data_IF_743655019886
#
_entry.id   IF_743655019886
#
_cell.length_a   1.000
_cell.length_b   1.000
_cell.length_c   1.000
_cell.angle_alpha   90.00
_cell.angle_beta   90.00
_cell.angle_gamma   90.00
#
_symmetry.space_group_name_H-M   'P 1'
#
loop_
_entity.id
_entity.type
_entity.pdbx_description
1 polymer ?
#
# COMPACT_ATOMS: atom_id res chain seq x y z
N UNK A 1 21.65 -6.95 -14.71
CA UNK A 1 20.79 -5.16 -14.68
C UNK A 1 20.52 -5.14 -13.55
N UNK A 2 20.88 -4.03 -12.19
CA UNK A 2 20.15 -3.48 -11.52
C UNK A 2 18.72 -4.35 -11.25
N UNK A 3 18.08 -4.50 -10.54
CA UNK A 3 16.54 -4.74 -9.85
C UNK A 3 16.41 -3.26 -9.73
N UNK A 4 15.68 -2.35 -10.10
CA UNK A 4 15.31 -1.04 -9.86
C UNK A 4 14.34 -0.88 -8.55
N UNK A 5 14.58 -0.30 -7.77
CA UNK A 5 13.56 0.29 -6.89
C UNK A 5 12.00 0.24 -7.00
N UNK A 6 11.51 -0.37 -6.53
CA UNK A 6 9.42 -0.25 -6.72
C UNK A 6 9.36 1.23 -6.82
N UNK A 7 8.45 1.51 -7.55
CA UNK A 7 8.09 2.81 -8.16
C UNK A 7 6.93 3.03 -6.42
N UNK A 8 6.16 2.00 -6.42
CA UNK A 8 5.02 2.22 -5.28
C UNK A 8 4.99 3.10 -4.29
N UNK A 9 6.78 3.28 -3.16
CA UNK A 9 6.63 4.25 -2.56
C UNK A 9 6.40 5.50 -3.04
N UNK A 10 6.64 5.94 -3.75
CA UNK A 10 6.88 7.57 -4.99
C UNK A 10 5.26 7.33 -5.35
N UNK A 11 4.25 6.94 -5.75
CA UNK A 11 3.23 6.77 -6.32
C UNK A 11 2.04 7.20 -5.07
N UNK A 12 2.68 6.64 -3.76
CA UNK A 12 1.65 6.35 -2.53
C UNK A 12 1.84 8.22 -2.07
N UNK A 13 3.24 8.09 -2.21
CA UNK A 13 3.58 9.97 -1.68
C UNK A 13 2.67 10.59 -2.45
N UNK A 14 2.56 10.76 -3.97
CA UNK A 14 2.06 11.60 -5.14
C UNK A 14 0.19 11.54 -4.51
N UNK A 15 -0.10 10.79 -4.80
CA UNK A 15 -1.25 10.24 -4.22
C UNK A 15 -1.79 10.83 -3.09
N UNK A 16 -0.96 10.54 -1.56
CA UNK A 16 -1.35 11.66 -0.61
C UNK A 16 -1.30 12.90 -0.46
N UNK A 17 -0.09 13.18 -1.11
CA UNK A 17 -0.19 14.77 -1.37
C UNK A 17 -1.38 15.79 -2.06
N UNK A 18 -1.60 14.98 -3.10
CA UNK A 18 -3.02 15.28 -4.05
C UNK A 18 -3.92 15.26 -3.18
N UNK A 19 -4.56 14.28 -2.31
CA UNK A 19 -5.59 14.37 -1.17
C UNK A 19 -5.36 15.01 -0.42
N UNK A 20 -4.53 15.34 -0.21
CA UNK A 20 -4.20 16.69 1.46
C UNK A 20 -4.31 18.01 0.88
N UNK A 21 -3.69 18.53 -0.69
CA UNK A 21 -3.82 19.73 -1.55
C UNK A 21 -5.35 20.02 -1.72
N UNK A 22 -5.70 18.91 -2.31
CA UNK A 22 -7.54 18.99 -2.77
C UNK A 22 -8.40 19.06 -1.66
N UNK A 23 -7.97 19.09 -0.16
CA UNK A 23 -8.94 18.56 1.13
C UNK A 23 -9.52 17.40 1.24
N UNK A 24 -8.89 16.35 0.66
CA UNK A 24 -9.25 15.26 0.48
C UNK A 24 -9.23 14.14 1.78
N UNK A 25 -9.76 13.38 2.44
CA UNK A 25 -9.41 12.13 3.42
C UNK A 25 -8.23 11.10 2.93
N UNK A 26 -7.20 11.24 2.82
CA UNK A 26 -6.61 9.96 2.81
C UNK A 26 -6.94 8.65 2.86
N UNK A 27 -6.88 7.79 2.22
CA UNK A 27 -7.52 6.38 2.65
C UNK A 27 -6.40 5.17 2.46
N UNK A 28 -5.74 4.43 3.47
CA UNK A 28 -4.43 3.30 2.68
C UNK A 28 -5.44 2.29 3.30
N UNK A 29 -5.22 1.48 2.11
CA UNK A 29 -5.50 0.07 2.25
C UNK A 29 -4.54 -1.10 2.45
N UNK A 30 -4.19 -1.42 3.48
CA UNK A 30 -2.54 -2.23 3.66
C UNK A 30 -3.44 -4.09 3.66
N UNK A 31 -2.81 -5.07 3.10
CA UNK A 31 -2.94 -6.39 3.20
C UNK A 31 -2.14 -6.83 4.38
N UNK A 32 -2.25 -6.99 5.61
CA UNK A 32 -1.78 -7.74 6.50
C UNK A 32 -1.46 -8.95 6.74
N UNK A 33 0.04 -9.38 6.81
CA UNK A 33 0.98 -9.77 7.32
C UNK A 33 1.94 -9.92 8.43
N UNK A 34 2.53 -10.71 8.70
CA UNK A 34 3.40 -11.07 10.03
C UNK A 34 4.57 -9.87 9.57
N UNK A 35 5.02 -9.16 8.63
CA UNK A 35 5.77 -8.04 9.03
C UNK A 35 5.24 -6.79 8.88
N UNK A 36 3.99 -7.04 9.16
CA UNK A 36 2.88 -5.43 9.34
C UNK A 36 3.06 -5.10 10.62
N UNK A 37 3.08 -4.12 11.56
CA UNK A 37 2.40 -3.72 12.63
C UNK A 37 1.51 -3.05 12.42
N UNK A 38 0.31 -3.30 12.86
CA UNK A 38 -1.01 -3.28 13.50
C UNK A 38 -2.15 -3.27 14.29
N UNK A 39 -2.81 -2.96 14.73
CA UNK A 39 -3.81 -3.30 15.91
C UNK A 39 -4.83 -4.47 15.54
N UNK A 40 -4.67 -5.65 15.72
CA UNK A 40 -5.20 -6.79 15.36
C UNK A 40 -6.50 -6.78 14.76
N UNK A 41 -7.42 -6.22 16.11
CA UNK A 41 -8.49 -6.26 16.37
C UNK A 41 -9.26 -4.93 15.61
N UNK A 42 -8.87 -4.60 14.63
CA UNK A 42 -9.17 -3.76 13.10
C UNK A 42 -9.15 -4.23 12.03
N UNK A 43 -8.31 -5.70 11.59
CA UNK A 43 -8.05 -6.61 10.89
C UNK A 43 -9.42 -7.14 10.69
N UNK A 44 -10.02 -6.64 9.36
CA UNK A 44 -10.75 -7.32 8.61
C UNK A 44 -10.70 -7.98 7.36
N UNK A 45 -11.06 -9.29 7.11
CA UNK A 45 -10.34 -10.24 5.83
C UNK A 45 -8.94 -9.99 5.31
N UNK A 46 -8.44 -10.37 6.55
CA UNK A 46 -6.45 -10.03 6.24
C UNK A 46 -6.24 -8.54 6.09
N UNK A 47 -7.38 -7.65 6.06
CA UNK A 47 -6.88 -6.07 5.26
C UNK A 47 -7.09 -5.06 6.55
N UNK A 48 -6.62 -4.33 6.59
CA UNK A 48 -6.83 -2.93 6.87
C UNK A 48 -7.15 -2.02 6.36
N UNK A 49 -7.94 -0.93 6.74
CA UNK A 49 -8.20 0.37 6.52
C UNK A 49 -8.04 1.45 6.95
N UNK A 50 -6.96 2.46 6.99
CA UNK A 50 -6.23 3.43 7.54
C UNK A 50 -6.75 4.95 7.18
N UNK A 51 -7.12 5.25 7.98
CA UNK A 51 -7.44 7.16 7.93
C UNK A 51 -5.84 7.87 7.98
N UNK A 52 -5.31 8.36 6.99
CA UNK A 52 -4.03 9.17 6.64
C UNK A 52 -3.90 10.79 7.16
N UNK A 53 -5.50 11.29 7.37
CA UNK A 53 -5.73 12.87 7.36
C UNK A 53 -5.07 13.40 8.45
N UNK A 54 -4.08 14.28 7.86
CA UNK A 54 -3.41 14.72 9.14
C UNK A 54 -3.88 14.91 10.69
N UNK A 55 -5.06 15.50 10.37
CA UNK A 55 -5.44 15.45 12.10
C UNK A 55 -5.72 13.62 12.93
N UNK A 56 -5.75 12.74 11.72
CA UNK A 56 -6.00 11.34 12.56
C UNK A 56 -4.69 10.98 13.08
N UNK A 57 -3.62 11.44 12.51
CA UNK A 57 -2.03 10.89 12.77
C UNK A 57 -1.02 11.69 13.34
N UNK A 58 0.18 11.07 13.93
CA UNK A 58 0.82 11.83 14.07
C UNK A 58 2.39 10.91 13.50
N UNK A 59 3.26 12.32 13.23
CA UNK A 59 4.82 11.49 13.11
C UNK A 59 4.76 10.70 11.47
N UNK A 60 3.67 11.30 10.67
CA UNK A 60 3.77 10.25 9.59
C UNK A 60 5.29 10.01 8.55
N UNK A 61 5.64 8.89 8.68
CA UNK A 61 7.05 9.13 7.51
C UNK A 61 6.55 8.02 6.21
N UNK A 62 6.46 8.42 5.23
CA UNK A 62 6.31 8.34 3.81
C UNK A 62 7.23 7.04 3.60
N UNK A 63 7.87 6.08 4.00
CA UNK A 63 9.45 5.89 3.47
C UNK A 63 9.55 5.09 2.28
N UNK A 64 10.63 4.65 1.84
CA UNK A 64 10.72 3.86 0.72
C UNK A 64 10.06 2.42 1.21
N UNK A 65 10.64 2.15 1.99
CA UNK A 65 10.53 0.63 2.81
C UNK A 65 9.27 0.04 3.83
N UNK A 66 9.26 1.02 4.60
CA UNK A 66 7.47 1.27 5.36
C UNK A 66 6.81 2.47 4.69
N UNK A 67 5.31 2.77 5.32
CA UNK A 67 4.93 3.77 6.15
C UNK A 67 4.86 3.78 7.44
N UNK A 68 5.47 4.36 8.29
CA UNK A 68 5.06 4.16 9.88
C UNK A 68 4.40 5.39 10.14
N UNK A 69 3.24 5.28 11.06
CA UNK A 69 2.86 7.03 12.16
C UNK A 69 2.29 6.35 13.07
N UNK A 70 1.82 7.10 14.25
CA UNK A 70 1.04 7.06 15.15
C UNK A 70 -0.78 7.00 14.83
N UNK A 71 -1.40 6.27 15.39
CA UNK A 71 -2.74 6.32 15.45
C UNK A 71 -3.56 6.01 16.24
N UNK A 72 -4.93 6.37 16.86
CA UNK A 72 -5.53 6.15 18.08
C UNK A 72 -6.51 4.72 17.74
N UNK A 73 -6.53 4.13 17.70
CA UNK A 73 -7.35 3.27 18.27
C UNK A 73 -8.21 2.91 19.31
N UNK A 74 -9.56 2.83 19.53
CA UNK A 74 -10.09 2.99 20.56
C UNK A 74 -9.79 4.19 21.82
N UNK A 75 -9.47 5.40 21.21
CA UNK A 75 -8.58 6.24 22.32
C UNK A 75 -7.11 5.98 22.88
N UNK A 76 -6.68 4.54 22.20
CA UNK A 76 -4.98 4.17 22.69
C UNK A 76 -4.52 5.00 21.53
N UNK A 77 -2.95 5.30 21.94
CA UNK A 77 -2.43 5.30 20.87
C UNK A 77 -1.52 4.23 20.06
N UNK A 78 -1.10 4.01 19.45
CA UNK A 78 -0.61 2.39 18.32
C UNK A 78 -0.04 3.51 17.38
N UNK A 79 1.63 2.56 17.40
CA UNK A 79 2.65 2.71 16.59
C UNK A 79 2.30 1.87 14.99
N UNK A 80 2.44 2.46 13.85
CA UNK A 80 2.46 1.49 12.74
C UNK A 80 3.34 1.29 11.92
N UNK A 81 3.43 0.13 11.70
CA UNK A 81 4.97 -0.38 10.54
C UNK A 81 4.05 -1.10 9.43
N UNK A 82 3.66 -0.63 8.30
CA UNK A 82 3.57 -0.66 6.53
C UNK A 82 4.57 -1.44 5.93
N UNK A 83 4.82 -2.24 5.62
CA UNK A 83 6.41 -2.61 4.28
C UNK A 83 4.51 -2.04 3.40
N UNK A 84 5.86 -1.48 1.86
CA UNK A 84 5.29 -1.06 1.01
C UNK A 84 4.39 -2.07 0.32
N UNK A 85 5.64 -3.54 0.71
CA UNK A 85 5.12 -4.64 -0.53
C UNK A 85 3.83 -4.68 0.07
N UNK A 86 3.17 -4.41 1.21
CA UNK A 86 1.80 -4.66 1.90
C UNK A 86 0.68 -3.86 1.38
N UNK A 87 1.29 -2.70 1.07
CA UNK A 87 0.10 -1.76 0.19
C UNK A 87 -0.75 -2.47 -0.79
N UNK A 88 -1.94 -2.15 -0.53
CA UNK A 88 -3.17 -2.40 -1.60
C UNK A 88 -3.90 -1.43 -2.50
N UNK A 89 -3.83 0.05 -1.73
CA UNK A 89 -4.34 0.94 -2.35
C UNK A 89 -4.28 2.65 -1.56
N UNK A 90 -4.01 3.66 -2.02
CA UNK A 90 -4.02 4.72 -1.91
C UNK A 90 -5.42 5.72 -2.14
N UNK A 91 -6.08 6.13 -1.95
CA UNK A 91 -7.18 7.03 -2.23
C UNK A 91 -8.16 8.04 -1.45
N UNK A 92 -8.58 9.21 -2.17
CA UNK A 92 -9.28 9.75 -1.35
C UNK A 92 -10.41 9.32 -1.59
N UNK A 93 -11.30 9.38 0.20
CA UNK A 93 -12.20 8.76 0.41
C UNK A 93 -13.54 9.04 0.64
N UNK A 94 -13.54 10.32 -0.59
CA UNK A 94 -14.59 10.79 -0.98
C UNK A 94 -15.26 10.61 -2.18
N UNK A 95 -14.67 10.28 -3.26
CA UNK A 95 -14.76 9.93 -4.32
C UNK A 95 -14.48 8.68 -4.63
N UNK A 96 -13.32 7.96 -3.84
CA UNK A 96 -12.46 6.30 -4.42
C UNK A 96 -11.25 6.60 -5.12
N UNK A 97 -11.19 8.24 -5.67
CA UNK A 97 -9.79 7.88 -7.13
C UNK A 97 -8.30 7.90 -6.25
N UNK A 98 -7.47 7.55 -6.87
CA UNK A 98 -6.12 7.00 -6.09
C UNK A 98 -5.69 5.98 -6.99
N UNK A 99 -4.46 5.33 -6.12
CA UNK A 99 -4.02 4.43 -7.17
C UNK A 99 -3.71 2.77 -6.23
N UNK A 100 -4.47 1.62 -6.66
CA UNK A 100 -4.26 -0.01 -5.87
C UNK A 100 -3.38 -0.55 -6.89
N UNK A 101 -2.61 -1.36 -6.15
CA UNK A 101 -1.24 -1.47 -6.44
C UNK A 101 -1.83 -3.53 -6.12
N UNK A 102 -1.16 -4.30 -7.06
CA UNK A 102 -0.98 -5.93 -6.63
C UNK A 102 -0.33 -6.30 -5.55
N UNK A 103 -0.60 -7.17 -4.32
CA UNK A 103 0.13 -7.38 -3.19
C UNK A 103 0.22 -8.93 -3.82
N UNK A 104 1.93 -9.51 -4.16
CA UNK A 104 1.77 -10.43 -4.03
C UNK A 104 1.89 -10.98 -2.93
N UNK A 105 1.10 -12.14 -2.94
CA UNK A 105 0.90 -13.12 -2.29
C UNK A 105 2.13 -13.77 -1.95
N UNK A 106 2.86 -14.04 -0.74
CA UNK A 106 4.08 -14.94 -0.02
C UNK A 106 3.08 -15.83 -0.56
N UNK A 107 4.12 -16.44 -1.75
CA UNK A 107 3.64 -17.89 -1.84
C UNK A 107 4.74 -18.97 -0.88
N UNK A 108 3.81 -19.41 0.05
CA UNK A 108 4.95 -20.15 1.03
C UNK A 108 5.75 -21.41 -0.26
N UNK A 109 6.99 -21.58 0.07
CA UNK A 109 7.61 -21.90 -1.24
C UNK A 109 7.50 -23.52 -0.92
N UNK A 110 6.37 -24.29 -1.82
CA UNK A 110 6.34 -25.37 -1.78
C UNK A 110 7.27 -25.81 -2.69
N UNK A 111 8.06 -26.61 -2.81
CA UNK A 111 8.74 -26.79 -4.09
C UNK A 111 8.15 -27.90 -4.77
N UNK A 112 7.35 -27.86 -5.69
CA UNK A 112 6.62 -28.65 -6.76
C UNK A 112 7.13 -28.00 -8.15
N UNK A 113 7.60 -28.91 -9.14
CA UNK A 113 7.91 -28.82 -10.37
C UNK A 113 6.63 -28.45 -11.71
N UNK A 114 7.24 -26.93 -12.66
CA UNK A 114 7.12 -27.42 -14.14
C UNK A 114 5.38 -27.36 -14.15
N UNK A 115 4.62 -26.56 -14.93
CA UNK A 115 4.37 -26.44 -16.49
C UNK A 115 3.90 -25.70 -17.34
N UNK A 116 4.44 -25.06 -18.08
CA UNK A 116 4.41 -23.65 -19.40
C UNK A 116 3.01 -23.07 -19.45
N UNK A 117 3.19 -22.12 -19.41
CA UNK A 117 2.42 -20.70 -20.02
C UNK A 117 2.01 -21.14 -21.27
N UNK A 118 0.77 -20.68 -21.72
CA UNK A 118 0.80 -19.67 -22.98
C UNK A 118 0.73 -18.66 -23.17
N UNK A 119 1.23 -17.59 -23.84
CA UNK A 119 0.95 -16.68 -24.78
C UNK A 119 0.17 -14.82 -24.84
N UNK A 120 1.52 -14.39 -25.10
CA UNK A 120 1.37 -12.75 -25.26
C UNK A 120 -0.42 -12.09 -25.73
N UNK A 121 -0.25 -10.46 -25.93
CA UNK A 121 0.09 -9.96 -26.87
C UNK A 121 1.36 -8.66 -26.95
N UNK A 122 1.86 -8.37 -28.02
CA UNK A 122 2.93 -7.37 -28.10
C UNK A 122 2.28 -6.19 -28.04
N UNK A 123 3.38 -5.36 -27.39
CA UNK A 123 2.76 -3.76 -27.65
C UNK A 123 3.83 -3.19 -28.84
N UNK A 124 3.35 -2.67 -29.83
CA UNK A 124 4.45 -2.61 -30.93
C UNK A 124 4.41 -0.52 -30.57
N UNK A 125 5.58 -0.32 -30.74
CA UNK A 125 6.12 1.20 -30.86
C UNK A 125 5.37 1.71 -32.09
N UNK A 126 4.55 2.89 -31.90
CA UNK A 126 4.42 3.64 -32.55
C UNK A 126 5.16 4.48 -32.87
N UNK A 127 6.59 4.92 -34.23
CA UNK A 127 7.47 5.88 -34.01
C UNK A 127 6.96 7.30 -34.49
N UNK A 128 7.35 7.96 -34.18
CA UNK A 128 7.53 9.67 -33.94
C UNK A 128 6.83 10.37 -34.93
#
# INVERSE_FOLDING_TARGET
MAKSASTKPYLVRAIYEWCVAEQFTPYLLVKVDQNTLAPRAFIKDGKILLNLSPESIKDLLLGDAAITFTARFNGAPENLYLPISAVEGIYAKENGEGLFFEVKEDQETDLKETKKSPNKPKLTLVKS
#
